data_IF_403659799421
#
_entry.id   IF_403659799421
#
_cell.length_a   1.000
_cell.length_b   1.000
_cell.length_c   1.000
_cell.angle_alpha   90.00
_cell.angle_beta   90.00
_cell.angle_gamma   90.00
#
_symmetry.space_group_name_H-M   'P 1'
#
loop_
_entity.id
_entity.type
_entity.pdbx_description
1 polymer ?
#
# COMPACT_ATOMS: atom_id res chain seq x y z
N UNK A 1 -11.47 -45.14 -9.88
CA UNK A 1 -11.29 -43.91 -10.38
C UNK A 1 -11.16 -42.65 -8.85
N UNK A 2 -12.48 -42.86 -8.33
CA UNK A 2 -12.29 -41.97 -6.82
C UNK A 2 -11.07 -42.40 -6.07
N UNK A 3 -11.03 -42.73 -5.35
CA UNK A 3 -9.47 -43.80 -4.72
C UNK A 3 -7.93 -42.68 -5.20
N UNK A 4 -7.75 -42.90 -6.77
CA UNK A 4 -6.79 -41.86 -7.36
C UNK A 4 -7.18 -40.02 -7.16
N UNK A 5 -8.24 -39.90 -7.46
CA UNK A 5 -8.65 -38.11 -7.35
C UNK A 5 -8.52 -38.07 -5.92
N UNK A 6 -8.83 -38.57 -4.77
CA UNK A 6 -8.76 -38.75 -3.55
C UNK A 6 -7.44 -38.26 -2.94
N UNK A 7 -6.38 -39.38 -3.53
CA UNK A 7 -5.19 -39.12 -3.07
C UNK A 7 -4.31 -38.03 -3.95
N UNK A 8 -4.70 -37.36 -5.23
CA UNK A 8 -4.08 -36.80 -6.25
C UNK A 8 -4.09 -35.10 -5.15
N UNK A 9 -5.77 -35.44 -5.00
CA UNK A 9 -6.14 -34.26 -3.75
C UNK A 9 -5.59 -33.81 -2.72
N UNK A 10 -4.95 -35.02 -1.93
CA UNK A 10 -4.50 -34.98 -1.17
C UNK A 10 -2.69 -34.18 -0.84
N UNK A 11 -2.57 -34.58 -1.99
CA UNK A 11 -1.21 -34.67 -2.19
C UNK A 11 -1.11 -33.38 -2.46
N UNK A 12 -1.81 -32.53 -3.35
CA UNK A 12 -1.89 -31.22 -3.84
C UNK A 12 -2.29 -30.02 -2.45
N UNK A 13 -3.30 -30.63 -1.52
CA UNK A 13 -3.52 -29.81 -0.18
C UNK A 13 -1.91 -30.05 0.25
N UNK A 14 -1.21 -31.09 0.57
CA UNK A 14 0.15 -30.79 1.68
C UNK A 14 0.85 -30.24 0.58
N UNK A 15 0.92 -29.86 -0.66
CA UNK A 15 2.20 -29.69 -0.89
C UNK A 15 1.61 -28.13 -0.71
N UNK A 16 0.65 -27.55 -1.26
CA UNK A 16 0.37 -26.08 -0.63
C UNK A 16 -0.05 -25.60 0.60
N UNK A 17 0.29 -26.38 1.76
CA UNK A 17 -0.01 -26.46 3.29
C UNK A 17 2.30 -26.25 3.42
N UNK A 18 2.75 -26.72 2.61
CA UNK A 18 3.75 -26.27 2.20
C UNK A 18 4.47 -25.21 2.14
N UNK A 19 3.99 -24.77 1.33
CA UNK A 19 4.40 -23.42 0.61
C UNK A 19 3.73 -22.18 1.29
N UNK A 20 2.62 -22.17 2.63
CA UNK A 20 2.55 -21.13 3.39
C UNK A 20 3.48 -20.67 4.70
N UNK A 21 3.65 -19.54 4.61
CA UNK A 21 4.81 -18.80 5.47
C UNK A 21 4.13 -17.77 6.28
N UNK A 22 4.43 -17.70 7.95
CA UNK A 22 4.04 -16.28 8.52
C UNK A 22 4.55 -14.94 7.70
N UNK A 23 3.18 -14.20 7.39
CA UNK A 23 3.77 -12.52 6.96
C UNK A 23 4.74 -12.10 8.15
N UNK A 24 4.82 -12.65 9.43
CA UNK A 24 6.19 -11.68 10.43
C UNK A 24 7.55 -11.51 9.05
N UNK A 25 7.94 -12.65 8.79
CA UNK A 25 8.87 -12.45 8.07
C UNK A 25 9.17 -11.13 6.82
N UNK A 26 8.41 -10.49 6.03
CA UNK A 26 8.13 -9.66 5.61
C UNK A 26 8.27 -8.63 5.89
N UNK A 27 6.83 -8.29 7.49
CA UNK A 27 6.72 -7.39 8.18
C UNK A 27 7.93 -7.03 9.13
N UNK A 28 8.61 -8.03 9.17
CA UNK A 28 9.48 -7.18 9.97
C UNK A 28 10.65 -6.50 9.28
N UNK A 29 11.18 -7.00 8.10
CA UNK A 29 11.40 -6.16 6.80
C UNK A 29 11.07 -4.80 6.63
N UNK A 30 9.75 -4.83 6.46
CA UNK A 30 9.17 -3.22 6.55
C UNK A 30 9.14 -2.72 7.60
N UNK A 31 9.62 -2.83 8.87
CA UNK A 31 9.41 -1.88 10.27
C UNK A 31 11.01 -1.43 10.38
N UNK A 32 11.90 -2.21 9.52
CA UNK A 32 13.00 -1.61 9.63
C UNK A 32 13.15 -0.53 8.70
N UNK A 33 12.69 -0.77 7.47
CA UNK A 33 12.78 0.31 6.24
C UNK A 33 11.94 1.46 7.27
N UNK A 34 10.54 1.06 7.51
CA UNK A 34 10.04 2.77 8.26
C UNK A 34 10.48 3.47 9.20
N UNK A 35 11.43 2.47 9.77
CA UNK A 35 12.38 3.28 10.97
C UNK A 35 13.74 3.71 10.33
N UNK A 36 14.08 3.57 9.36
CA UNK A 36 15.28 3.86 8.83
C UNK A 36 14.68 5.25 8.14
N UNK A 37 13.44 5.00 7.05
CA UNK A 37 13.08 6.16 6.50
C UNK A 37 12.37 7.29 7.37
N UNK A 38 11.65 6.93 8.28
CA UNK A 38 11.34 7.74 9.24
C UNK A 38 12.89 8.79 10.03
N UNK A 39 14.08 8.55 10.45
CA UNK A 39 15.03 8.32 10.60
C UNK A 39 15.11 9.76 9.39
N UNK A 40 15.42 9.51 8.07
CA UNK A 40 16.03 10.16 7.18
C UNK A 40 15.56 11.27 7.73
N UNK A 41 13.86 11.38 7.10
CA UNK A 41 12.84 12.63 6.52
C UNK A 41 12.97 13.25 8.27
N UNK A 42 13.58 12.85 9.17
CA UNK A 42 13.26 13.48 10.49
C UNK A 42 12.27 13.53 11.16
N UNK A 43 10.87 12.65 10.61
CA UNK A 43 9.34 12.39 11.32
C UNK A 43 9.54 11.35 12.72
N UNK A 44 8.94 11.53 13.45
CA UNK A 44 8.53 10.51 14.83
C UNK A 44 7.22 9.71 14.42
N UNK A 45 7.18 8.73 13.93
CA UNK A 45 6.30 7.40 13.46
C UNK A 45 6.52 6.58 14.79
N UNK A 46 4.85 5.98 14.87
CA UNK A 46 4.65 4.80 15.48
C UNK A 46 3.84 4.10 14.61
N UNK A 47 4.42 3.10 14.16
CA UNK A 47 4.55 2.04 13.15
C UNK A 47 3.93 0.66 13.72
N UNK A 48 2.14 0.54 13.70
CA UNK A 48 1.97 -0.90 14.10
C UNK A 48 2.09 -1.85 13.32
N UNK A 49 1.34 -2.75 13.52
CA UNK A 49 1.44 -4.10 12.90
C UNK A 49 0.85 -5.05 13.55
N UNK A 50 -0.30 -5.51 12.37
CA UNK A 50 -1.25 -6.35 12.92
C UNK A 50 -1.54 -7.72 11.95
N UNK A 51 -1.20 -8.98 12.44
CA UNK A 51 -1.79 -10.16 11.48
C UNK A 51 -0.45 -10.94 11.39
N UNK A 52 0.48 -10.68 11.61
CA UNK A 52 1.87 -11.30 11.47
C UNK A 52 2.29 -12.84 11.68
N UNK A 53 1.47 -13.26 12.25
CA UNK A 53 1.38 -14.56 12.25
C UNK A 53 0.14 -15.12 11.18
N UNK A 54 -0.06 -14.50 10.38
CA UNK A 54 -1.40 -15.01 9.24
C UNK A 54 -0.34 -15.27 8.25
N UNK A 55 -0.84 -16.62 7.99
CA UNK A 55 0.49 -17.65 6.66
C UNK A 55 -0.33 -17.45 5.47
N UNK A 56 0.28 -16.88 4.60
CA UNK A 56 -0.03 -16.78 3.06
C UNK A 56 1.11 -17.86 2.15
N UNK A 57 1.01 -17.85 1.07
CA UNK A 57 1.41 -17.86 -0.03
C UNK A 57 2.79 -17.38 -0.25
N UNK A 58 3.87 -17.92 -0.02
CA UNK A 58 5.55 -17.26 0.17
C UNK A 58 5.53 -16.80 -1.50
N UNK A 59 5.09 -16.77 -2.47
CA UNK A 59 5.01 -16.06 -3.70
C UNK A 59 4.35 -14.95 -3.95
N UNK A 60 2.89 -14.89 -3.00
CA UNK A 60 2.23 -13.92 -2.69
C UNK A 60 3.13 -12.53 -1.55
N UNK A 61 3.75 -13.36 -0.73
CA UNK A 61 4.24 -12.83 0.04
C UNK A 61 5.39 -11.42 -0.60
N UNK A 62 6.15 -12.25 -1.48
CA UNK A 62 7.34 -11.68 -2.13
C UNK A 62 6.53 -11.03 -3.47
N UNK A 63 5.85 -10.97 -4.12
CA UNK A 63 5.28 -10.26 -4.88
C UNK A 63 4.67 -9.14 -3.94
N UNK A 64 4.36 -8.99 -2.80
CA UNK A 64 3.29 -7.86 -1.91
C UNK A 64 4.55 -6.66 -1.37
N UNK A 65 5.36 -7.43 -0.95
CA UNK A 65 6.85 -6.73 -1.03
C UNK A 65 7.06 -5.06 -1.21
N UNK A 66 7.43 -5.44 -2.82
CA UNK A 66 7.07 -3.66 -3.46
C UNK A 66 6.08 -2.94 -3.29
N UNK A 67 4.79 -3.62 -3.09
CA UNK A 67 3.82 -2.72 -3.22
C UNK A 67 3.68 -1.95 -1.77
N UNK A 68 4.05 -2.64 -0.91
CA UNK A 68 4.09 -2.57 0.56
C UNK A 68 4.80 -1.43 0.75
N UNK A 69 6.24 -1.66 0.60
CA UNK A 69 6.71 -0.35 0.72
C UNK A 69 7.04 0.30 -0.06
N UNK A 70 6.34 0.85 -0.93
CA UNK A 70 5.74 1.98 -1.99
C UNK A 70 4.62 2.47 -1.00
N UNK A 71 3.79 1.79 -0.91
CA UNK A 71 2.86 2.21 -0.07
C UNK A 71 3.27 3.61 1.34
N UNK A 72 3.70 2.18 2.27
CA UNK A 72 4.32 2.74 3.37
C UNK A 72 5.28 4.34 3.02
N UNK A 73 5.95 4.21 1.91
CA UNK A 73 7.05 5.00 1.77
C UNK A 73 6.28 6.36 1.35
N UNK A 74 5.13 6.36 0.46
CA UNK A 74 3.94 7.55 0.20
C UNK A 74 3.49 7.93 1.63
N UNK A 75 3.43 7.31 2.41
CA UNK A 75 2.52 7.62 3.93
C UNK A 75 3.67 8.36 4.63
N UNK A 76 4.95 7.89 4.68
CA UNK A 76 6.06 8.74 4.93
C UNK A 76 6.37 10.06 4.51
N UNK A 77 6.52 9.59 3.41
CA UNK A 77 7.38 11.08 2.39
C UNK A 77 5.91 12.04 1.78
N UNK A 78 5.26 11.87 1.97
CA UNK A 78 3.90 12.88 1.48
C UNK A 78 2.67 12.55 2.44
N UNK A 79 2.26 11.83 3.28
CA UNK A 79 1.15 11.66 4.29
C UNK A 79 1.03 12.03 5.91
N UNK A 80 2.47 11.52 6.58
CA UNK A 80 2.93 11.88 7.80
C UNK A 80 3.65 13.26 8.00
N UNK A 81 3.66 14.13 8.52
CA UNK A 81 3.80 15.59 8.57
C UNK A 81 5.59 15.40 9.46
N UNK A 82 5.96 16.13 9.85
CA UNK A 82 6.73 16.87 10.52
C UNK A 82 6.70 17.35 12.03
N UNK A 83 7.40 16.64 13.39
CA UNK A 83 6.37 17.02 14.53
C UNK A 83 6.02 18.14 14.48
N UNK A 84 6.93 19.23 14.69
CA UNK A 84 6.75 20.51 14.37
C UNK A 84 5.20 21.09 13.37
N UNK A 85 5.52 20.50 12.18
CA UNK A 85 3.72 20.55 11.74
C UNK A 85 2.39 20.23 12.53
N UNK A 86 3.09 18.67 12.87
CA UNK A 86 2.09 18.11 13.24
C UNK A 86 1.27 19.18 14.81
N UNK A 87 2.53 19.70 15.44
CA UNK A 87 2.08 20.34 16.49
C UNK A 87 1.11 21.37 16.49
N UNK A 88 1.59 22.26 15.08
CA UNK A 88 1.04 23.51 14.50
C UNK A 88 -0.39 23.06 14.44
N UNK A 89 -0.69 21.80 13.89
CA UNK A 89 -2.12 21.28 13.17
C UNK A 89 -3.24 20.72 14.44
N UNK A 90 -2.47 20.77 15.90
CA UNK A 90 -3.35 20.47 16.85
C UNK A 90 -2.75 18.78 17.11
N UNK A 91 -1.96 18.25 15.82
CA UNK A 91 -2.26 16.76 16.20
C UNK A 91 -1.22 16.26 17.05
N UNK A 92 -0.60 15.21 17.42
CA UNK A 92 -0.10 14.55 18.18
C UNK A 92 1.31 14.53 17.20
N UNK A 93 2.64 15.12 18.16
CA UNK A 93 3.80 15.18 17.62
C UNK A 93 4.31 13.97 16.61
N UNK A 94 4.00 12.63 17.69
CA UNK A 94 3.99 11.53 16.76
C UNK A 94 3.41 10.80 15.70
N UNK A 95 3.46 10.77 14.33
CA UNK A 95 2.53 9.88 13.55
C UNK A 95 2.09 8.57 13.80
N UNK A 96 1.10 8.33 13.33
CA UNK A 96 0.53 6.99 13.57
C UNK A 96 0.36 6.37 11.88
N UNK A 97 1.19 5.34 11.66
CA UNK A 97 1.04 4.07 10.75
C UNK A 97 0.69 3.05 11.01
N UNK A 98 0.01 2.40 10.20
CA UNK A 98 -0.60 0.54 10.77
C UNK A 98 -0.26 0.37 9.64
N UNK A 99 0.03 -1.43 9.29
CA UNK A 99 -0.31 -2.32 8.54
C UNK A 99 -1.13 -3.19 9.09
N UNK A 100 -2.26 -3.49 8.62
CA UNK A 100 -2.94 -4.71 9.05
C UNK A 100 -3.31 -5.78 7.89
N UNK A 101 -3.31 -7.15 8.79
CA UNK A 101 -3.55 -8.57 7.48
C UNK A 101 -4.05 -9.32 8.28
N UNK A 102 -5.64 -9.55 7.49
CA UNK A 102 -6.58 -10.33 7.58
C UNK A 102 -7.27 -11.03 6.90
N UNK A 103 -7.61 -12.21 7.26
CA UNK A 103 -8.95 -12.65 6.57
C UNK A 103 -10.66 -12.52 6.86
N UNK A 104 -10.63 -12.25 5.52
CA UNK A 104 -12.42 -11.80 5.73
C UNK A 104 -12.73 -12.42 4.39
N UNK A 105 -13.58 -13.75 5.09
CA UNK A 105 -14.15 -14.85 3.78
C UNK A 105 -13.20 -15.13 3.33
N UNK A 106 -13.03 -15.35 2.12
CA UNK A 106 -11.90 -16.58 1.31
C UNK A 106 -11.12 -15.28 1.04
N UNK A 107 -10.97 -13.36 0.92
CA UNK A 107 -10.08 -12.87 0.41
C UNK A 107 -9.08 -12.89 2.01
N UNK A 108 -8.12 -12.26 1.33
CA UNK A 108 -7.20 -11.78 2.45
C UNK A 108 -6.79 -10.20 2.17
N UNK A 109 -7.41 -9.65 3.25
CA UNK A 109 -7.62 -8.12 3.12
C UNK A 109 -5.93 -7.45 3.96
N UNK A 110 -5.41 -5.99 3.32
CA UNK A 110 -4.37 -5.69 3.30
C UNK A 110 -4.52 -3.92 3.70
N UNK A 111 -4.47 -3.45 4.93
CA UNK A 111 -4.50 -1.99 4.71
C UNK A 111 -3.39 -1.45 5.60
N UNK A 112 -3.52 -0.53 4.94
CA UNK A 112 -2.42 0.80 5.34
C UNK A 112 -2.85 1.84 5.53
N UNK A 113 -3.02 2.43 6.53
CA UNK A 113 -3.33 3.37 7.09
C UNK A 113 -2.35 4.48 7.69
N UNK A 114 -2.49 5.84 7.61
CA UNK A 114 -1.92 6.85 8.56
C UNK A 114 -2.50 7.99 8.76
N UNK A 115 -2.60 8.46 10.04
CA UNK A 115 -2.55 9.65 10.10
C UNK A 115 -2.08 11.27 9.48
N UNK A 116 -2.02 11.01 8.60
CA UNK A 116 -0.90 12.23 7.80
C UNK A 116 -2.11 13.53 7.63
N UNK A 117 -1.82 14.10 6.66
CA UNK A 117 -2.42 15.20 5.70
C UNK A 117 -3.75 15.21 4.87
N UNK A 118 -3.92 13.42 4.61
CA UNK A 118 -4.50 12.82 3.77
C UNK A 118 -4.31 13.41 2.14
N UNK A 119 -5.13 13.01 1.61
CA UNK A 119 -4.99 13.36 -0.02
C UNK A 119 -5.79 14.72 -0.32
N UNK A 120 -5.17 15.56 -1.06
CA UNK A 120 -5.96 16.52 -1.65
C UNK A 120 -6.94 16.66 -2.82
N UNK A 121 -8.22 16.40 -2.67
CA UNK A 121 -8.50 16.06 -3.66
C UNK A 121 -8.68 16.81 -4.80
N UNK A 122 -8.67 18.13 -4.17
CA UNK A 122 -8.91 19.74 -5.41
C UNK A 122 -7.56 19.39 -6.20
N UNK A 123 -6.27 19.47 -5.51
CA UNK A 123 -5.27 19.52 -6.18
C UNK A 123 -5.03 18.22 -7.37
N UNK A 124 -5.40 16.96 -6.93
CA UNK A 124 -5.53 16.34 -7.78
C UNK A 124 -6.27 15.76 -9.28
N UNK A 125 -7.57 16.49 -8.53
CA UNK A 125 -8.50 16.59 -9.95
C UNK A 125 -7.52 17.94 -10.86
N UNK A 126 -7.44 18.87 -10.02
CA UNK A 126 -6.60 19.99 -11.16
C UNK A 126 -5.44 19.51 -11.97
N UNK A 127 -4.71 18.96 -11.64
CA UNK A 127 -3.35 17.95 -11.78
C UNK A 127 -4.08 17.08 -13.10
N UNK A 128 -5.08 16.18 -12.78
CA UNK A 128 -5.35 15.28 -13.89
C UNK A 128 -6.49 16.07 -14.93
N UNK A 129 -7.01 17.52 -14.86
CA UNK A 129 -7.27 18.11 -16.02
C UNK A 129 -6.19 18.64 -16.50
N UNK A 130 -4.70 19.07 -15.82
CA UNK A 130 -3.94 19.40 -16.83
C UNK A 130 -3.56 18.42 -17.35
N UNK A 131 -3.17 17.11 -17.26
CA UNK A 131 -2.90 15.70 -18.05
C UNK A 131 -4.08 15.00 -18.71
N UNK A 132 -4.70 15.78 -18.92
CA UNK A 132 -5.86 15.52 -19.92
C UNK A 132 -6.62 14.64 -19.62
N UNK A 133 -6.71 13.57 -18.21
CA UNK A 133 -7.72 12.56 -18.24
C UNK A 133 -9.00 12.86 -17.16
N UNK A 134 -9.19 14.67 -16.95
CA UNK A 134 -10.08 14.44 -16.45
C UNK A 134 -10.71 15.96 -17.35
N UNK A 135 -12.12 16.22 -17.47
CA UNK A 135 -12.69 17.84 -17.70
C UNK A 135 -13.14 18.78 -16.43
N UNK A 136 -12.72 19.54 -16.88
CA UNK A 136 -12.95 21.15 -16.18
C UNK A 136 -14.51 20.70 -15.58
N UNK A 137 -15.70 20.93 -16.94
CA UNK A 137 -17.00 20.81 -16.52
C UNK A 137 -17.19 19.65 -15.85
N UNK A 138 -17.32 18.38 -15.25
CA UNK A 138 -17.57 17.50 -15.38
C UNK A 138 -17.62 17.42 -13.43
N UNK A 139 -18.47 17.10 -13.19
CA UNK A 139 -18.45 16.53 -11.34
C UNK A 139 -18.05 14.88 -11.26
N UNK A 140 -16.87 14.83 -10.19
CA UNK A 140 -16.33 13.94 -10.19
C UNK A 140 -16.44 13.58 -8.58
N UNK A 141 -16.63 12.33 -8.19
CA UNK A 141 -16.70 11.90 -6.83
C UNK A 141 -14.84 11.86 -6.22
N UNK A 142 -15.05 12.07 -4.68
CA UNK A 142 -13.79 11.39 -4.19
C UNK A 142 -13.10 10.68 -4.71
N UNK A 143 -13.79 9.45 -5.25
CA UNK A 143 -13.57 8.14 -4.96
C UNK A 143 -12.73 8.20 -6.43
N UNK A 144 -13.66 8.51 -7.45
CA UNK A 144 -13.29 8.87 -8.93
C UNK A 144 -12.00 9.51 -8.97
N UNK A 145 -11.51 10.80 -8.26
CA UNK A 145 -10.06 11.74 -7.93
C UNK A 145 -9.83 11.31 -7.95
N UNK A 146 -9.42 10.50 -6.26
CA UNK A 146 -8.43 9.52 -5.90
C UNK A 146 -7.57 8.06 -6.44
N UNK A 147 -8.50 7.78 -7.41
CA UNK A 147 -8.41 6.32 -8.36
C UNK A 147 -7.57 7.30 -9.78
N UNK A 148 -7.48 8.49 -10.06
CA UNK A 148 -6.34 9.23 -11.04
C UNK A 148 -4.96 8.92 -10.16
N UNK A 149 -5.17 9.05 -9.43
CA UNK A 149 -3.44 8.28 -8.46
C UNK A 149 -3.16 7.13 -9.07
N UNK A 150 -3.42 6.07 -9.39
CA UNK A 150 -3.62 4.99 -10.37
C UNK A 150 -2.86 5.02 -12.00
N UNK A 151 -3.00 5.82 -12.32
CA UNK A 151 -3.31 6.35 -13.99
C UNK A 151 -1.47 6.07 -13.99
N UNK A 152 -1.11 5.26 -14.81
CA UNK A 152 0.47 5.64 -15.58
C UNK A 152 0.86 6.57 -15.87
N UNK A 153 2.07 7.54 -15.38
CA UNK A 153 2.81 8.22 -15.11
C UNK A 153 2.27 9.51 -14.50
N UNK A 154 1.28 9.61 -13.74
CA UNK A 154 0.58 10.25 -12.98
C UNK A 154 0.80 10.79 -11.41
N UNK A 155 1.91 11.49 -11.20
CA UNK A 155 2.20 11.27 -9.83
C UNK A 155 1.84 12.83 -9.00
N UNK A 156 1.59 13.11 -8.37
CA UNK A 156 1.45 14.36 -7.10
C UNK A 156 2.69 14.91 -7.29
N UNK A 157 3.36 14.43 -6.83
CA UNK A 157 5.29 15.10 -6.71
C UNK A 157 5.43 15.22 -8.01
N UNK A 158 6.14 16.74 -8.18
CA UNK A 158 6.51 17.49 -9.56
C UNK A 158 7.91 16.79 -9.90
N UNK A 159 8.15 16.41 -9.10
CA UNK A 159 9.76 15.37 -9.76
C UNK A 159 9.23 14.20 -10.00
N UNK A 160 9.65 13.72 -10.95
CA UNK A 160 9.80 12.46 -11.81
C UNK A 160 11.88 12.15 -10.45
N UNK A 161 11.74 11.97 -10.00
CA UNK A 161 13.15 11.48 -8.88
C UNK A 161 13.84 10.68 -10.08
N UNK A 162 14.43 10.34 -11.08
CA UNK A 162 15.55 9.43 -11.43
C UNK A 162 16.53 8.70 -10.95
N UNK A 163 16.38 9.24 -9.61
CA UNK A 163 16.33 8.21 -8.60
C UNK A 163 16.69 6.36 -8.09
N UNK A 164 15.61 6.54 -8.28
CA UNK A 164 15.13 5.04 -8.91
C UNK A 164 14.99 4.57 -10.34
N UNK A 165 15.98 3.64 -10.90
CA UNK A 165 16.17 3.62 -12.23
C UNK A 165 14.84 2.83 -12.71
N UNK A 166 13.38 2.68 -12.07
CA UNK A 166 12.61 2.73 -12.17
C UNK A 166 10.83 3.54 -11.85
N UNK A 167 10.74 4.31 -12.76
CA UNK A 167 9.55 5.13 -11.93
C UNK A 167 8.53 4.27 -10.93
N UNK A 168 8.73 3.54 -10.03
CA UNK A 168 7.64 3.05 -9.29
C UNK A 168 6.67 4.05 -8.99
N UNK A 169 5.28 3.99 -9.19
CA UNK A 169 4.53 4.79 -9.30
C UNK A 169 3.19 4.20 -8.32
N UNK A 170 2.22 4.42 -7.61
CA UNK A 170 1.07 3.77 -7.93
C UNK A 170 0.00 2.93 -8.57
N UNK A 171 0.32 3.20 -10.20
CA UNK A 171 0.60 2.36 -10.96
C UNK A 171 1.14 1.10 -11.06
N UNK A 172 2.17 0.88 -10.88
CA UNK A 172 3.04 -0.24 -10.55
C UNK A 172 2.09 -1.38 -9.54
N UNK A 173 1.72 -0.42 -8.44
CA UNK A 173 1.51 -1.32 -6.98
C UNK A 173 -0.09 -1.67 -7.28
N UNK A 174 -1.07 -1.01 -8.39
CA UNK A 174 -2.14 -1.67 -8.67
C UNK A 174 -1.81 -2.92 -9.83
N UNK A 175 -0.41 -2.90 -10.68
CA UNK A 175 -0.89 -3.99 -11.72
C UNK A 175 -0.32 -5.02 -10.67
N UNK A 176 0.46 -4.24 -9.85
CA UNK A 176 1.10 -6.02 -9.04
C UNK A 176 0.09 -6.75 -8.11
N UNK A 177 -0.60 -5.63 -7.33
CA UNK A 177 -2.36 -6.12 -6.71
C UNK A 177 -2.89 -7.03 -7.95
N UNK A 178 -3.23 -6.38 -9.02
CA UNK A 178 -4.27 -6.84 -10.15
C UNK A 178 -3.55 -8.38 -11.25
N UNK A 179 -2.12 -8.40 -10.92
CA UNK A 179 -1.30 -9.84 -11.10
C UNK A 179 -1.80 -11.16 -9.84
N UNK A 180 -2.00 -10.61 -8.92
CA UNK A 180 -2.71 -11.18 -7.43
C UNK A 180 -4.00 -11.46 -7.88
N UNK A 181 -4.70 -11.02 -8.51
CA UNK A 181 -5.90 -11.18 -8.61
C UNK A 181 -7.23 -10.48 -7.55
N UNK A 182 -6.02 -9.58 -6.97
CA UNK A 182 -6.28 -8.53 -6.17
C UNK A 182 -7.19 -7.40 -6.44
N UNK A 183 -7.48 -6.72 -5.83
CA UNK A 183 -7.98 -5.14 -6.11
C UNK A 183 -7.73 -4.03 -5.18
N UNK A 184 -7.42 -2.79 -4.95
CA UNK A 184 -6.69 -1.60 -4.49
C UNK A 184 -7.83 -0.54 -4.57
N UNK A 185 -8.43 -0.33 -3.42
CA UNK A 185 -9.30 0.66 -2.98
C UNK A 185 -8.45 1.75 -1.92
N UNK A 186 -8.76 2.99 -2.15
CA UNK A 186 -8.19 4.21 -1.09
C UNK A 186 -9.26 5.31 -0.78
N UNK A 187 -9.10 5.69 0.19
CA UNK A 187 -10.10 6.06 1.21
C UNK A 187 -9.26 7.77 1.47
N UNK A 188 -9.66 8.33 1.91
CA UNK A 188 -8.97 9.72 2.33
C UNK A 188 -9.97 10.36 2.98
N UNK A 189 -9.93 11.30 4.43
CA UNK A 189 -10.69 11.92 5.18
C UNK A 189 -9.85 13.36 5.27
#
# INVERSE_FOLDING_TARGET
KDSIDKSTKGIQEEIFSMRLIPARFLFSQLRRIIRDISKELGKDVYFEVIGEDTHLDKEILDKLSAPLKHMLKNSLDHGIETPEERKKAGKNAKGFLKLELYQKGEDIVIEVFDDGRGLDSKKILRKAIDFGIAFPNKKYTEKEIFNFIFIPGFSTSGFVTEISGRGVGMDVVKNNINELNGTIEIESV
#
